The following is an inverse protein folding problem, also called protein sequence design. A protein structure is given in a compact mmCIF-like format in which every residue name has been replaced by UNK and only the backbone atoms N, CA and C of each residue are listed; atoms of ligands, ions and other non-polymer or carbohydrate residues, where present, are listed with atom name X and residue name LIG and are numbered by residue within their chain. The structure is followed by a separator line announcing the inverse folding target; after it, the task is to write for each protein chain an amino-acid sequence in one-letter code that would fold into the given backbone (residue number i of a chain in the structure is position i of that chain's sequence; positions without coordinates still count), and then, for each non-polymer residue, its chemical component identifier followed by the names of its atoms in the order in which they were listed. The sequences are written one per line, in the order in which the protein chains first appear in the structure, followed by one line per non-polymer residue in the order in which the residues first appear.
data_IF_346646273256
#
_entry.id   IF_346646273256
#
_cell.length_a   1.000
_cell.length_b   1.000
_cell.length_c   1.000
_cell.angle_alpha   90.00
_cell.angle_beta   90.00
_cell.angle_gamma   90.00
#
_symmetry.space_group_name_H-M   'P 1'
#
loop_
_entity.id
_entity.type
_entity.pdbx_description
1 polymer ?
#
# COMPACT_ATOMS: atom_id res chain seq x y z
N UNK A 1 -18.34 -9.57 -5.59
CA UNK A 1 -16.83 -9.00 -5.40
C UNK A 1 -17.02 -9.31 -3.45
N UNK A 2 -15.96 -9.66 -3.45
CA UNK A 2 -15.32 -10.39 -1.99
C UNK A 2 -15.71 -9.15 -0.67
N UNK A 3 -16.38 -9.38 0.35
CA UNK A 3 -16.82 -9.07 1.50
C UNK A 3 -14.97 -9.43 2.55
N UNK A 4 -14.81 -7.80 2.72
CA UNK A 4 -13.50 -7.48 3.98
C UNK A 4 -14.21 -7.97 5.46
N UNK A 5 -13.22 -8.69 5.71
CA UNK A 5 -13.17 -9.66 6.75
C UNK A 5 -11.83 -9.10 8.06
N UNK A 6 -12.08 -9.30 9.12
CA UNK A 6 -10.86 -9.23 9.98
C UNK A 6 -10.16 -9.69 9.39
N UNK A 7 -8.21 -9.23 9.57
CA UNK A 7 -7.00 -9.69 9.26
C UNK A 7 -6.68 -10.33 8.01
N UNK A 8 -7.96 -9.84 6.97
CA UNK A 8 -7.85 -10.08 5.34
C UNK A 8 -6.58 -9.08 4.78
N UNK A 9 -5.84 -8.95 4.45
CA UNK A 9 -4.84 -8.55 3.58
C UNK A 9 -5.06 -8.04 1.98
N UNK A 10 -4.95 -6.54 1.78
CA UNK A 10 -5.74 -6.04 1.13
C UNK A 10 -4.28 -5.68 -0.21
N UNK A 11 -4.43 -5.55 -1.19
CA UNK A 11 -3.28 -5.27 -1.85
C UNK A 11 -4.45 -4.46 -3.45
N UNK A 12 -3.18 -3.33 -3.26
CA UNK A 12 -4.12 -2.58 -4.26
C UNK A 12 -2.95 -2.42 -5.96
N UNK A 13 -3.53 -3.03 -6.79
CA UNK A 13 -3.00 -2.63 -8.27
C UNK A 13 -2.88 -1.73 -8.92
N UNK A 14 -2.31 -1.03 -8.92
CA UNK A 14 -1.78 0.48 -9.77
C UNK A 14 -1.28 0.78 -11.32
N UNK A 15 -0.86 -0.24 -11.13
CA UNK A 15 -0.20 -0.86 -12.46
C UNK A 15 1.14 0.42 -12.83
N UNK A 16 1.61 0.39 -11.10
CA UNK A 16 3.13 1.56 -11.30
C UNK A 16 4.14 0.50 -11.71
N UNK A 17 4.06 -0.73 -11.09
CA UNK A 17 5.12 -1.59 -10.98
C UNK A 17 5.14 -2.06 -12.33
N UNK A 18 4.89 -1.49 -13.26
CA UNK A 18 5.08 -1.55 -14.63
C UNK A 18 6.06 -0.51 -15.21
N UNK A 19 6.20 0.80 -14.44
CA UNK A 19 7.18 1.80 -14.45
C UNK A 19 8.14 1.46 -13.63
N UNK A 20 8.83 0.34 -12.37
CA UNK A 20 10.04 0.38 -11.97
C UNK A 20 11.19 0.10 -12.65
N UNK A 21 12.16 0.86 -12.12
CA UNK A 21 13.33 1.13 -12.74
C UNK A 21 13.48 2.15 -13.78
N UNK A 22 12.40 2.81 -14.13
CA UNK A 22 12.21 4.24 -14.86
C UNK A 22 12.03 5.20 -13.73
N UNK A 23 12.70 6.52 -14.43
CA UNK A 23 12.53 7.67 -13.56
C UNK A 23 11.29 8.33 -13.41
N UNK A 24 10.28 7.79 -13.77
CA UNK A 24 9.17 7.87 -13.55
C UNK A 24 8.51 7.45 -12.53
N UNK A 25 9.01 6.58 -12.43
CA UNK A 25 8.25 5.20 -11.22
C UNK A 25 7.61 5.99 -9.80
N UNK A 26 8.62 6.37 -9.08
CA UNK A 26 7.94 7.47 -8.14
C UNK A 26 6.77 8.53 -8.31
N UNK A 27 6.21 8.72 -9.72
CA UNK A 27 4.93 9.94 -9.93
C UNK A 27 4.23 8.94 -10.43
N UNK A 28 4.39 7.51 -10.78
CA UNK A 28 3.06 6.59 -11.87
C UNK A 28 2.44 5.92 -10.49
N UNK A 29 0.88 5.68 -11.02
CA UNK A 29 0.38 5.16 -9.96
C UNK A 29 -0.76 5.92 -9.31
N UNK A 30 -1.63 5.55 -8.26
CA UNK A 30 -2.48 6.29 -7.27
C UNK A 30 -2.10 6.19 -6.19
N UNK A 31 -2.48 6.80 -4.72
CA UNK A 31 -2.11 6.32 -3.61
C UNK A 31 -4.08 6.25 -3.26
N UNK A 32 -3.86 4.97 -2.23
CA UNK A 32 -4.64 5.44 -0.47
C UNK A 32 -4.72 6.83 0.01
N UNK A 33 -5.51 7.61 0.30
CA UNK A 33 -5.62 8.66 0.97
C UNK A 33 -5.88 8.24 2.44
N UNK A 34 -6.29 9.26 2.68
CA UNK A 34 -6.62 8.95 4.21
C UNK A 34 -8.23 8.17 4.75
N UNK A 35 -9.40 8.45 3.77
CA UNK A 35 -10.65 8.03 3.92
C UNK A 35 -10.13 6.39 3.39
N UNK A 36 -9.99 6.45 2.36
CA UNK A 36 -9.89 5.18 1.41
C UNK A 36 -8.79 4.01 2.73
N UNK A 37 -7.48 4.73 3.03
CA UNK A 37 -7.43 3.66 4.18
C UNK A 37 -7.93 3.58 5.72
N UNK A 38 -8.69 4.31 6.06
CA UNK A 38 -9.38 4.10 7.02
C UNK A 38 -10.27 3.34 6.88
N UNK A 39 -11.26 3.36 5.87
CA UNK A 39 -12.21 2.12 5.38
C UNK A 39 -11.63 0.62 5.12
N UNK A 40 -10.76 0.58 4.91
CA UNK A 40 -10.06 -0.79 5.08
C UNK A 40 -9.79 -1.13 6.60
N UNK A 41 -9.55 -0.26 7.65
CA UNK A 41 -8.58 -0.28 9.16
C UNK A 41 -10.02 -0.67 9.77
N UNK A 42 -10.76 0.15 9.60
CA UNK A 42 -12.54 -0.05 10.24
C UNK A 42 -13.05 -1.65 10.20
N UNK A 43 -12.92 -1.95 8.88
CA UNK A 43 -12.97 -3.49 8.35
C UNK A 43 -12.36 -4.69 9.15
N UNK A 44 -10.80 -4.38 9.83
CA UNK A 44 -10.47 -4.94 10.61
C UNK A 44 -9.08 -5.59 9.84
N UNK A 45 -8.77 -5.05 8.39
CA UNK A 45 -7.64 -4.99 7.62
C UNK A 45 -6.51 -4.70 8.24
N UNK A 46 -5.39 -5.26 8.92
CA UNK A 46 -3.94 -4.40 9.54
C UNK A 46 -2.56 -4.75 8.67
N UNK A 47 -2.74 -5.52 7.39
CA UNK A 47 -1.71 -5.30 6.40
C UNK A 47 -2.37 -5.05 4.96
N UNK A 48 -1.85 -3.97 4.55
CA UNK A 48 -2.31 -3.56 3.21
C UNK A 48 -0.89 -3.70 2.24
N UNK A 49 -0.87 -3.42 1.22
CA UNK A 49 0.15 -3.59 -0.47
C UNK A 49 0.26 -2.99 -1.29
N UNK A 50 0.90 -2.23 -1.97
CA UNK A 50 0.50 -1.92 -3.77
C UNK A 50 1.88 -2.16 -4.03
N UNK A 51 2.29 -1.64 -5.62
CA UNK A 51 2.51 -2.28 -6.69
C UNK A 51 3.37 -0.51 -7.17
N UNK A 52 2.98 0.35 -6.39
CA UNK A 52 2.95 1.83 -6.60
C UNK A 52 4.84 2.11 -5.26
N UNK A 53 5.12 3.27 -5.58
CA UNK A 53 6.38 3.82 -5.04
C UNK A 53 6.17 3.81 -3.75
N UNK A 54 5.06 4.30 -2.88
CA UNK A 54 4.41 4.72 -2.10
C UNK A 54 2.76 4.47 -2.02
N UNK A 55 2.50 4.38 -0.53
CA UNK A 55 1.30 3.97 -0.29
C UNK A 55 0.10 5.04 -0.02
N UNK A 56 0.55 6.26 0.03
CA UNK A 56 0.16 7.39 -0.59
C UNK A 56 0.00 8.02 -1.98
N UNK A 57 -0.44 8.80 -2.26
CA UNK A 57 -0.31 9.51 -3.97
C UNK A 57 1.11 10.03 -4.05
N UNK A 58 1.78 10.03 -5.37
CA UNK A 58 2.73 10.57 -5.25
C UNK A 58 2.37 12.08 -5.44
N UNK A 59 3.22 12.66 -4.89
CA UNK A 59 3.31 13.82 -4.80
C UNK A 59 3.68 15.24 -5.82
N UNK A 60 3.61 14.94 -6.98
CA UNK A 60 2.95 15.71 -8.18
C UNK A 60 1.92 15.33 -8.32
N UNK A 61 1.14 14.70 -7.78
CA UNK A 61 -0.93 14.76 -7.78
C UNK A 61 -1.30 15.20 -6.10
N UNK A 62 -0.29 15.24 -5.10
CA UNK A 62 -0.71 16.36 -4.30
C UNK A 62 -0.72 17.51 -4.23
N UNK A 63 -2.01 18.13 -3.88
CA UNK A 63 -2.40 19.47 -3.46
C UNK A 63 -1.83 20.36 -2.63
N UNK A 64 -0.61 19.95 -1.88
CA UNK A 64 -0.06 20.40 -1.35
C UNK A 64 0.70 21.72 -1.94
N UNK A 65 1.45 21.41 -3.33
CA UNK A 65 2.11 22.08 -3.91
C UNK A 65 0.74 23.44 -4.45
N UNK A 66 -0.01 23.03 -4.10
CA UNK A 66 -1.54 24.15 -4.66
C UNK A 66 -1.97 24.89 -3.38
N UNK A 67 -1.88 24.20 -2.42
CA UNK A 67 -1.95 24.85 -0.64
C UNK A 67 -1.52 24.81 0.05
N UNK A 68 -0.29 24.41 0.27
CA UNK A 68 0.39 24.98 1.47
C UNK A 68 0.05 24.13 2.83
N UNK A 69 -0.77 23.24 2.16
CA UNK A 69 -1.04 21.84 4.06
C UNK A 69 -0.78 21.50 3.71
N UNK A 70 0.40 21.00 4.75
CA UNK A 70 0.93 19.90 5.08
C UNK A 70 0.18 19.01 5.53
N UNK A 71 -1.00 18.56 6.07
CA UNK A 71 -2.09 18.09 6.21
C UNK A 71 -1.82 16.58 5.10
N UNK A 72 -2.44 17.04 3.54
CA UNK A 72 -2.47 16.76 2.89
C UNK A 72 -1.09 15.97 2.29
N UNK A 73 -0.38 15.95 3.13
CA UNK A 73 1.54 14.64 2.65
C UNK A 73 0.82 13.50 3.75
N UNK A 74 1.44 12.65 3.06
CA UNK A 74 1.03 11.08 3.53
C UNK A 74 -0.61 11.15 4.66
N UNK A 75 -1.48 11.14 3.80
CA UNK A 75 -2.69 11.26 4.47
C UNK A 75 -3.10 9.69 4.75
N UNK A 76 -2.67 8.43 4.00
CA UNK A 76 -2.76 7.25 4.24
C UNK A 76 -1.71 6.82 5.47
N UNK A 77 -0.61 7.16 5.59
CA UNK A 77 0.24 6.91 6.46
C UNK A 77 -0.38 7.60 7.94
N UNK A 78 -0.44 8.64 7.74
CA UNK A 78 -1.25 9.54 9.06
C UNK A 78 -2.16 8.63 9.53
N UNK A 79 -2.98 8.01 8.89
CA UNK A 79 -4.46 7.12 8.91
C UNK A 79 -4.10 6.02 9.97
N UNK A 80 -2.86 5.53 9.89
CA UNK A 80 -1.84 4.50 11.20
C UNK A 80 -1.56 5.24 12.46
N UNK A 81 -1.75 6.71 13.13
CA UNK A 81 -1.79 7.35 14.31
C UNK A 81 -3.41 6.75 14.78
N UNK A 82 -4.43 6.54 14.18
CA UNK A 82 -5.98 6.57 14.65
C UNK A 82 -5.78 4.53 14.52
N UNK A 83 -5.51 4.13 13.58
CA UNK A 83 -5.96 2.49 14.01
C UNK A 83 -5.00 2.00 13.03
N UNK A 84 -3.57 1.16 13.79
CA UNK A 84 -2.74 1.31 13.28
C UNK A 84 -2.36 -0.01 12.68
N UNK A 85 -1.77 -0.26 11.58
CA UNK A 85 -1.74 -0.95 10.55
C UNK A 85 -0.25 -1.18 9.79
N UNK A 86 0.21 -1.99 8.96
CA UNK A 86 1.48 -2.12 8.29
C UNK A 86 1.04 -1.88 6.76
N UNK A 87 2.01 -1.75 5.81
CA UNK A 87 2.05 -1.70 4.80
C UNK A 87 2.60 -1.84 3.81
N UNK A 88 2.38 -2.46 2.70
CA UNK A 88 4.22 -2.96 2.15
C UNK A 88 3.94 -2.27 0.75
N UNK A 89 5.09 -2.05 0.33
CA UNK A 89 5.23 -1.05 -1.06
C UNK A 89 6.02 -1.61 -2.01
N UNK A 90 5.89 -1.07 -3.25
CA UNK A 90 6.80 -1.43 -4.53
C UNK A 90 6.72 -2.98 -4.79
N UNK A 91 5.59 -3.39 -4.40
CA UNK A 91 5.35 -4.87 -4.92
C UNK A 91 5.02 -5.02 -5.97
N UNK A 92 5.33 -6.33 -6.78
CA UNK A 92 5.42 -6.86 -8.28
C UNK A 92 4.34 -7.55 -8.27
N UNK A 93 4.06 -8.23 -9.71
CA UNK A 93 3.21 -8.54 -10.56
C UNK A 93 1.78 -9.11 -9.78
N UNK A 94 1.49 -8.12 -9.46
CA UNK A 94 0.05 -7.72 -8.50
C UNK A 94 -0.99 -8.29 -9.79
N UNK A 95 -0.93 -8.52 -11.37
CA UNK A 95 -1.60 -8.09 -12.33
C UNK A 95 -1.98 -9.61 -12.61
N UNK A 96 -1.01 -10.75 -11.62
CA UNK A 96 -1.20 -12.12 -12.17
C UNK A 96 -1.97 -12.84 -10.98
N UNK A 97 -2.72 -12.09 -9.61
CA UNK A 97 -3.44 -12.63 -8.73
C UNK A 97 -4.66 -12.28 -8.72
N UNK A 98 -5.64 -13.61 -8.75
CA UNK A 98 -7.05 -13.26 -8.65
C UNK A 98 -7.72 -11.97 -7.87
N UNK A 99 -8.69 -12.03 -7.87
CA UNK A 99 -9.19 -11.03 -6.97
C UNK A 99 -9.50 -10.69 -5.94
N UNK A 100 -9.20 -12.36 -5.05
CA UNK A 100 -9.48 -12.79 -3.64
C UNK A 100 -9.08 -14.33 -3.39
N UNK A 101 -8.96 -15.01 -2.56
CA UNK A 101 -8.57 -16.27 -2.82
C UNK A 101 -7.03 -16.36 -2.86
N UNK A 102 -6.40 -15.94 -2.01
CA UNK A 102 -4.90 -16.12 -1.95
C UNK A 102 -4.51 -15.76 -0.79
N UNK A 103 -3.70 -16.26 -0.42
CA UNK A 103 -2.84 -16.23 0.82
C UNK A 103 -1.47 -14.90 0.83
N UNK A 104 -0.80 -14.06 1.49
CA UNK A 104 0.44 -13.25 1.55
C UNK A 104 1.01 -13.63 2.43
N UNK A 105 2.25 -14.15 2.24
CA UNK A 105 3.57 -14.30 3.31
C UNK A 105 4.38 -13.44 3.02
N UNK A 106 4.26 -12.35 4.31
CA UNK A 106 5.54 -11.27 4.10
C UNK A 106 6.75 -11.27 5.48
N UNK A 107 7.42 -11.41 5.65
CA UNK A 107 8.53 -10.82 7.53
C UNK A 107 9.50 -10.43 6.74
N UNK A 108 9.01 -9.18 7.37
CA UNK A 108 10.97 -8.68 7.25
C UNK A 108 11.45 -8.51 8.06
N UNK A 109 13.07 -8.13 7.43
CA UNK A 109 14.03 -8.39 8.32
C UNK A 109 14.12 -7.01 9.12
N UNK A 110 14.71 -7.15 10.44
CA UNK A 110 14.87 -6.74 11.98
C UNK A 110 15.70 -5.60 11.78
N UNK A 111 15.40 -4.33 11.52
CA UNK A 111 16.50 -3.62 11.41
C UNK A 111 16.32 -3.13 12.58
N UNK A 112 17.57 -2.45 13.45
CA UNK A 112 17.20 -1.94 14.76
C UNK A 112 17.28 -0.54 14.85
N UNK A 113 15.92 0.23 14.98
CA UNK A 113 15.52 1.62 15.19
C UNK A 113 14.62 2.07 13.79
N UNK A 114 14.75 0.94 12.55
CA UNK A 114 13.95 1.36 11.60
C UNK A 114 12.71 1.18 12.09
N UNK A 115 11.73 2.09 11.15
CA UNK A 115 10.11 1.60 10.93
C UNK A 115 9.77 0.98 10.00
N UNK A 116 11.13 0.38 8.98
CA UNK A 116 10.25 -0.24 7.79
C UNK A 116 11.49 -1.21 7.51
N UNK A 117 11.55 -2.63 7.19
CA UNK A 117 12.34 -3.70 6.42
C UNK A 117 12.29 -4.45 5.37
N UNK A 118 13.24 -4.78 4.65
CA UNK A 118 13.37 -5.39 3.89
C UNK A 118 11.94 -6.38 3.74
N UNK A 119 11.33 -7.14 2.45
CA UNK A 119 10.48 -8.19 2.84
C UNK A 119 10.70 -8.88 1.50
N UNK A 120 10.67 -10.23 1.66
CA UNK A 120 9.95 -10.79 -0.09
C UNK A 120 8.83 -11.77 0.67
N UNK A 121 7.57 -10.78 -0.22
CA UNK A 121 6.45 -10.64 -0.44
C UNK A 121 6.59 -12.00 -1.22
N UNK A 122 5.38 -13.28 -1.12
CA UNK A 122 4.83 -13.93 -1.64
C UNK A 122 3.26 -14.11 -1.83
N UNK A 123 2.48 -14.06 -2.73
CA UNK A 123 1.37 -14.87 -2.91
C UNK A 123 1.14 -16.52 -3.12
N UNK A 124 0.19 -17.17 -2.40
CA UNK A 124 -0.09 -18.44 -2.38
C UNK A 124 -1.22 -18.86 -2.49
N UNK A 125 -1.60 -19.28 -3.85
CA UNK A 125 -2.69 -19.40 -4.38
C UNK A 125 -2.54 -20.97 -5.29
N UNK A 126 -3.95 -21.26 -5.61
CA UNK A 126 -3.97 -22.57 -6.54
C UNK A 126 -4.18 -22.46 -7.61
N UNK A 127 -3.69 -23.38 -8.51
CA UNK A 127 -3.71 -22.74 -9.99
C UNK A 127 -4.94 -23.52 -10.24
#
# INVERSE_FOLDING_TARGET
GHELKEMDIVVVNTAAGKAYGSDNYVSTGCGMGREATLYLLERGVRLTGTDAWSWDAPFVHNKFSETGDASLIWEGHKAGREIGYCHLEKLNNLEVLPGDGFEISCFPVKIRGASAGWTRAVAIFDE
#
